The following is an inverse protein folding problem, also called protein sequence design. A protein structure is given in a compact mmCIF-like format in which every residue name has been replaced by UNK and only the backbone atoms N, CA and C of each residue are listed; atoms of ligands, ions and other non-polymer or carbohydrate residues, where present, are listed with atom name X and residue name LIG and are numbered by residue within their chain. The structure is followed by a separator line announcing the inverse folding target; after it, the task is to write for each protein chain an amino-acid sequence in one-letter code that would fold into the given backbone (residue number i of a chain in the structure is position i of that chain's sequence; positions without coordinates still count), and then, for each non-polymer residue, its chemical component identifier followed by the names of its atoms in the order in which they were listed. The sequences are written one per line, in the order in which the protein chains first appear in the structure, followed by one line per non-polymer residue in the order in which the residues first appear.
data_IF_983332243709
#
_entry.id   IF_983332243709
#
_cell.length_a   1.000
_cell.length_b   1.000
_cell.length_c   1.000
_cell.angle_alpha   90.00
_cell.angle_beta   90.00
_cell.angle_gamma   90.00
#
_symmetry.space_group_name_H-M   'P 1'
#
loop_
_entity.id
_entity.type
_entity.pdbx_description
1 polymer ?
#
# COMPACT_ATOMS: atom_id res chain seq x y z
N UNK A 1 -15.88 -7.17 5.49
CA UNK A 1 -15.18 -6.03 6.29
C UNK A 1 -15.90 -4.49 5.68
N UNK A 2 -15.86 -3.73 5.98
CA UNK A 2 -15.82 -2.46 5.38
C UNK A 2 -14.18 -2.06 5.03
N UNK A 3 -13.50 -2.28 4.19
CA UNK A 3 -12.42 -1.31 3.37
C UNK A 3 -12.08 -0.15 3.93
N UNK A 4 -11.24 -0.14 4.61
CA UNK A 4 -11.03 1.21 5.57
C UNK A 4 -9.15 1.57 4.78
N UNK A 5 -9.29 2.46 4.18
CA UNK A 5 -8.13 3.36 3.76
C UNK A 5 -7.18 3.51 4.86
N UNK A 6 -7.63 4.03 5.85
CA UNK A 6 -6.32 4.47 6.79
C UNK A 6 -6.25 3.89 7.57
N UNK A 7 -7.42 2.78 7.92
CA UNK A 7 -6.76 1.28 8.56
C UNK A 7 -5.47 0.78 7.89
N UNK A 8 -5.40 0.72 6.82
CA UNK A 8 -4.17 0.15 5.89
C UNK A 8 -3.05 0.70 6.11
N UNK A 9 -2.90 1.83 6.11
CA UNK A 9 -2.05 3.19 6.51
C UNK A 9 -1.71 3.05 7.58
N UNK A 10 -2.43 2.91 8.99
CA UNK A 10 -2.06 3.20 9.97
C UNK A 10 -1.14 1.65 9.81
N UNK A 11 -1.58 0.44 9.42
CA UNK A 11 -0.99 -1.13 9.93
C UNK A 11 0.15 -1.18 8.80
N UNK A 12 0.42 -0.15 7.83
CA UNK A 12 2.04 -0.10 7.33
C UNK A 12 2.50 0.54 7.63
N UNK A 13 2.41 1.36 8.70
CA UNK A 13 3.37 2.52 9.27
C UNK A 13 3.86 1.68 10.58
N UNK A 14 2.84 1.30 11.25
CA UNK A 14 3.01 0.19 12.87
C UNK A 14 4.31 -1.02 12.42
N UNK A 15 3.82 -1.80 10.95
CA UNK A 15 4.85 -2.75 10.47
C UNK A 15 5.97 -2.50 9.99
N UNK A 16 5.94 -1.00 9.22
CA UNK A 16 7.54 0.23 9.22
C UNK A 16 8.09 0.02 10.65
N UNK A 17 7.64 0.59 11.42
CA UNK A 17 8.61 0.73 12.88
C UNK A 17 9.06 -0.50 13.66
N UNK A 18 7.55 -1.21 13.44
CA UNK A 18 8.34 -2.75 14.66
C UNK A 18 9.08 -3.30 13.66
N UNK A 19 9.17 -3.91 12.56
CA UNK A 19 10.07 -4.58 11.46
C UNK A 19 11.10 -4.20 11.27
N UNK A 20 10.76 -3.00 10.24
CA UNK A 20 12.01 -2.44 9.49
C UNK A 20 13.14 -1.72 10.63
N UNK A 21 12.19 -0.60 11.38
CA UNK A 21 13.30 0.34 12.75
C UNK A 21 13.18 -0.62 13.66
N UNK A 22 12.12 -1.39 14.29
CA UNK A 22 12.78 -1.81 15.58
C UNK A 22 13.31 -2.95 15.64
N UNK A 23 13.50 -4.02 14.76
CA UNK A 23 13.62 -5.35 14.63
C UNK A 23 14.80 -5.24 13.42
N UNK A 24 14.60 -3.92 12.58
CA UNK A 24 16.43 -3.97 11.39
C UNK A 24 15.98 -5.40 10.13
N UNK A 25 14.66 -6.06 10.12
CA UNK A 25 14.53 -6.99 9.36
C UNK A 25 14.77 -5.67 7.98
N UNK A 26 15.47 -6.14 6.74
CA UNK A 26 14.98 -5.92 5.71
C UNK A 26 13.66 -5.05 5.04
N UNK A 27 13.92 -4.13 4.23
CA UNK A 27 12.55 -3.86 3.64
C UNK A 27 11.59 -4.17 2.89
N UNK A 28 12.14 -5.20 2.51
CA UNK A 28 11.33 -6.25 1.32
C UNK A 28 10.44 -7.37 2.29
N UNK A 29 11.76 -7.51 3.17
CA UNK A 29 11.07 -8.64 4.24
C UNK A 29 9.64 -8.11 4.98
N UNK A 30 10.31 -6.84 5.20
CA UNK A 30 9.07 -6.05 6.37
C UNK A 30 7.64 -5.97 5.25
N UNK A 31 7.78 -5.68 3.75
CA UNK A 31 7.03 -5.49 2.98
C UNK A 31 5.94 -6.38 3.06
N UNK A 32 6.84 -7.85 2.66
CA UNK A 32 6.32 -9.66 1.82
C UNK A 32 5.69 -9.77 3.57
N UNK A 33 6.08 -9.68 4.51
CA UNK A 33 5.08 -10.05 6.18
C UNK A 33 4.02 -8.87 5.93
N UNK A 34 4.22 -7.94 5.55
CA UNK A 34 2.87 -7.23 5.58
C UNK A 34 1.81 -7.65 4.59
N UNK A 35 2.12 -7.79 3.55
CA UNK A 35 1.31 -8.36 2.69
C UNK A 35 1.02 -9.72 2.77
N UNK A 36 1.67 -10.47 3.33
CA UNK A 36 1.12 -12.14 3.96
C UNK A 36 -0.17 -12.08 5.32
N UNK A 37 0.03 -10.72 6.36
CA UNK A 37 -0.86 -10.68 7.37
C UNK A 37 -2.03 -10.38 6.45
N UNK A 38 -2.40 -9.57 5.61
CA UNK A 38 -3.43 -9.20 4.43
C UNK A 38 -4.02 -10.30 4.12
N UNK A 39 -2.94 -11.00 3.10
CA UNK A 39 -3.35 -11.96 2.20
C UNK A 39 -3.72 -13.34 2.85
N UNK A 40 -3.53 -13.63 4.53
CA UNK A 40 -4.50 -14.75 5.29
C UNK A 40 -5.61 -14.27 5.23
N UNK A 41 -6.55 -13.43 5.41
CA UNK A 41 -7.59 -12.62 5.75
C UNK A 41 -8.66 -13.32 4.18
N UNK A 42 -9.45 -14.07 4.93
CA UNK A 42 -10.17 -14.51 3.37
C UNK A 42 -11.05 -13.24 2.90
N UNK A 43 -11.11 -11.72 3.26
CA UNK A 43 -11.76 -10.85 2.28
C UNK A 43 -10.99 -10.28 2.04
N UNK A 44 -9.47 -10.74 1.84
CA UNK A 44 -8.39 -9.90 0.91
C UNK A 44 -8.99 -9.52 -0.55
N UNK A 45 -8.72 -8.30 -0.76
CA UNK A 45 -9.06 -7.94 -2.33
C UNK A 45 -7.70 -7.33 -3.14
N UNK A 46 -8.06 -7.10 -4.08
CA UNK A 46 -6.69 -6.21 -5.04
C UNK A 46 -6.85 -4.88 -4.79
N UNK A 47 -7.96 -4.47 -4.06
CA UNK A 47 -8.02 -3.10 -3.52
C UNK A 47 -7.46 -3.11 -2.40
N UNK A 48 -7.29 -4.08 -1.37
CA UNK A 48 -6.26 -3.75 -0.50
C UNK A 48 -5.43 -4.10 -1.11
N UNK A 49 -4.65 -4.81 -1.28
CA UNK A 49 -3.53 -5.33 -2.40
C UNK A 49 -3.12 -3.98 -2.62
N UNK A 50 -3.68 -2.88 -3.57
CA UNK A 50 -3.26 -1.36 -4.36
C UNK A 50 -2.87 -0.45 -2.95
N UNK A 51 -3.84 -0.44 -1.59
CA UNK A 51 -4.03 0.29 -1.23
C UNK A 51 -2.67 0.14 0.02
N UNK A 52 -2.28 -1.44 -0.10
CA UNK A 52 -0.66 -1.23 1.20
C UNK A 52 0.42 -0.86 -0.12
N UNK A 53 0.58 -1.12 -1.40
CA UNK A 53 1.26 -1.14 -1.79
C UNK A 53 1.57 0.78 -2.39
N UNK A 54 0.51 1.41 -2.04
CA UNK A 54 0.50 2.95 -2.33
C UNK A 54 1.09 3.51 -0.91
N UNK A 55 0.81 2.97 0.17
CA UNK A 55 0.75 3.77 1.79
C UNK A 55 2.38 3.26 1.44
N UNK A 56 2.65 1.72 1.35
CA UNK A 56 3.83 1.53 1.67
C UNK A 56 4.96 2.20 0.89
N UNK A 57 4.82 2.24 -0.73
CA UNK A 57 5.48 3.09 -1.24
C UNK A 57 5.87 4.97 -0.79
N UNK A 58 4.79 5.80 -0.28
CA UNK A 58 4.58 6.90 0.03
C UNK A 58 5.27 6.77 0.80
N UNK A 59 5.53 5.67 2.12
CA UNK A 59 6.43 5.91 3.24
C UNK A 59 8.09 5.51 2.89
N UNK A 60 8.23 4.65 1.82
CA UNK A 60 9.43 4.85 1.57
C UNK A 60 10.45 6.16 0.68
N UNK A 61 8.77 6.36 -0.18
CA UNK A 61 9.63 8.02 -0.73
C UNK A 61 9.78 8.93 0.05
N UNK A 62 8.87 9.13 1.47
CA UNK A 62 9.36 10.08 2.78
C UNK A 62 10.39 9.71 3.22
N UNK A 63 10.64 8.28 2.85
CA UNK A 63 12.04 7.93 3.77
C UNK A 63 13.27 8.09 3.71
N UNK A 64 13.21 8.30 1.45
CA UNK A 64 14.33 8.69 1.09
C UNK A 64 15.17 6.92 0.46
N UNK A 65 14.20 6.07 0.39
CA UNK A 65 14.50 4.20 0.63
C UNK A 65 13.78 4.16 -1.25
N UNK A 66 14.72 3.01 -1.55
CA UNK A 66 14.36 2.51 -2.92
C UNK A 66 13.19 2.02 -2.40
N UNK A 67 12.43 1.96 -4.06
CA UNK A 67 11.34 1.54 -4.49
C UNK A 67 10.93 0.67 -5.27
N UNK A 68 11.92 0.06 -6.07
CA UNK A 68 12.13 -0.32 -7.55
C UNK A 68 11.70 -1.66 -7.21
N UNK A 69 11.55 -2.57 -6.10
CA UNK A 69 11.23 -3.45 -5.74
C UNK A 69 9.55 -4.30 -5.79
N UNK A 70 9.14 -2.87 -5.75
CA UNK A 70 7.77 -3.09 -6.13
C UNK A 70 6.60 -2.42 -6.68
N UNK A 71 7.59 -1.74 -7.97
CA UNK A 71 7.06 -0.51 -8.85
C UNK A 71 6.81 -1.50 -9.64
N UNK A 72 6.89 -2.53 -10.21
CA UNK A 72 6.57 -3.28 -11.38
C UNK A 72 5.07 -3.82 -11.12
N UNK A 73 4.72 -4.16 -9.54
CA UNK A 73 3.56 -4.76 -9.25
C UNK A 73 2.90 -3.24 -8.88
N UNK A 74 3.02 -2.49 -8.58
CA UNK A 74 2.62 -1.14 -8.48
C UNK A 74 1.79 -0.63 -9.77
N UNK A 75 2.73 -0.60 -10.26
CA UNK A 75 2.02 0.16 -12.20
C UNK A 75 0.83 -1.03 -12.88
N UNK A 76 1.20 -2.46 -12.22
CA UNK A 76 -0.35 -3.28 -12.63
C UNK A 76 -1.45 -2.67 -11.79
N UNK A 77 -1.30 -2.65 -10.82
CA UNK A 77 -2.45 -2.60 -10.04
C UNK A 77 -3.01 -1.05 -10.08
N UNK A 78 -2.19 0.11 -10.60
CA UNK A 78 -2.59 1.64 -10.97
C UNK A 78 -2.91 1.53 -12.19
N UNK A 79 -2.97 0.74 -13.08
CA UNK A 79 -3.54 0.76 -14.53
C UNK A 79 -4.99 1.00 -14.06
N UNK A 80 -5.21 1.78 -15.07
CA UNK A 80 -6.67 2.95 -15.37
C UNK A 80 -7.76 1.66 -15.08
N UNK A 81 -7.95 0.06 -15.69
CA UNK A 81 -9.06 -0.81 -15.69
C UNK A 81 -9.57 -1.22 -14.15
N UNK A 82 -8.24 -1.09 -12.85
CA UNK A 82 -8.91 -1.08 -11.87
C UNK A 82 -9.54 -0.11 -10.89
N UNK A 83 -9.14 1.24 -11.28
CA UNK A 83 -9.38 2.29 -10.84
C UNK A 83 -10.66 2.52 -10.20
N UNK A 84 -12.00 2.13 -11.88
CA UNK A 84 -13.28 1.98 -11.45
C UNK A 84 -13.67 1.02 -10.24
N UNK A 85 -13.35 -0.27 -9.83
CA UNK A 85 -13.14 -1.03 -8.87
C UNK A 85 -12.91 -0.41 -7.57
N UNK A 86 -12.10 0.25 -7.75
CA UNK A 86 -11.60 0.88 -5.91
C UNK A 86 -12.48 2.28 -5.77
N UNK A 87 -12.67 3.02 -6.83
CA UNK A 87 -13.76 3.78 -6.37
C UNK A 87 -15.10 3.57 -5.72
N UNK A 88 -15.65 2.19 -6.30
CA UNK A 88 -16.60 1.59 -5.19
C UNK A 88 -16.05 1.09 -4.02
N UNK A 89 -14.78 0.31 -4.08
CA UNK A 89 -14.85 -0.18 -2.76
C UNK A 89 -14.43 0.72 -1.59
N UNK A 90 -13.32 1.75 -1.75
CA UNK A 90 -13.20 2.76 -0.99
C UNK A 90 -14.36 4.03 -0.94
N UNK A 91 -15.33 4.13 -1.33
CA UNK A 91 -16.74 4.91 -1.36
C UNK A 91 -15.75 6.45 -0.80
N UNK A 92 -15.80 6.78 0.54
CA UNK A 92 -15.66 8.12 0.71
C UNK A 92 -14.49 8.11 1.06
N UNK A 93 -13.43 7.54 1.00
CA UNK A 93 -11.80 7.56 1.00
C UNK A 93 -10.98 7.34 -0.21
N UNK A 94 -11.80 7.07 -1.37
CA UNK A 94 -11.61 7.33 -2.50
C UNK A 94 -10.60 8.38 -3.13
N UNK A 95 -11.50 10.11 -2.19
CA UNK A 95 -10.38 11.15 -2.22
C UNK A 95 -8.79 10.91 -2.03
N UNK A 96 -9.14 10.05 -0.90
CA UNK A 96 -7.61 10.16 -0.06
C UNK A 96 -6.43 9.32 -0.63
N UNK A 97 -7.31 8.47 -1.17
CA UNK A 97 -6.08 7.49 -1.92
C UNK A 97 -5.77 7.53 -3.43
N UNK A 98 -6.65 8.48 -4.22
CA UNK A 98 -6.38 9.57 -5.37
C UNK A 98 -5.58 10.03 -5.24
N UNK A 99 -5.33 10.81 -4.30
CA UNK A 99 -4.44 11.94 -4.07
C UNK A 99 -3.31 11.74 -3.37
N UNK A 100 -2.81 10.10 -3.06
CA UNK A 100 -1.68 9.70 -2.63
C UNK A 100 -1.64 8.76 -3.73
N UNK A 101 -2.28 8.08 -4.64
CA UNK A 101 -1.85 7.83 -6.11
C UNK A 101 -0.76 9.06 -6.78
N UNK A 102 -1.56 10.29 -7.27
CA UNK A 102 -1.27 11.25 -8.13
C UNK A 102 0.15 11.73 -7.27
N UNK A 103 0.14 11.94 -5.64
CA UNK A 103 1.63 12.08 -5.24
C UNK A 103 2.62 11.25 -5.78
N UNK A 104 2.29 9.71 -5.74
CA UNK A 104 3.52 8.42 -6.11
C UNK A 104 3.65 8.76 -7.35
N UNK A 105 2.53 9.00 -8.47
CA UNK A 105 2.55 8.93 -10.08
C UNK A 105 4.12 10.11 -10.11
N UNK A 106 4.39 10.99 -8.92
CA UNK A 106 5.20 12.03 -9.61
C UNK A 106 6.55 11.20 -9.33
N UNK A 107 6.62 10.30 -8.92
CA UNK A 107 8.30 9.29 -7.88
C UNK A 107 8.19 8.63 -8.75
N UNK A 108 7.26 8.05 -9.81
CA UNK A 108 7.34 7.04 -10.72
C UNK A 108 7.76 7.04 -12.06
#
# INVERSE_FOLDING_TARGET
MDLRYDEIKEAVIDTYDSLHIGTKYEIRDTFYALLHDHESSDEYTETEECCIYVNFALLLIEKNTNIDFIKTRLNELLDNKNMEIYRTELKDEINEFTNDVDKLKQHL
#
